data_IF_101605432218
#
_entry.id   IF_101605432218
#
_cell.length_a   1.000
_cell.length_b   1.000
_cell.length_c   1.000
_cell.angle_alpha   90.00
_cell.angle_beta   90.00
_cell.angle_gamma   90.00
#
_symmetry.space_group_name_H-M   'P 1'
#
loop_
_entity.id
_entity.type
_entity.pdbx_description
1 polymer ?
#
# COMPACT_ATOMS: atom_id res chain seq x y z
N UNK A 1 18.01 0.03 1.25
CA UNK A 1 16.98 0.75 1.02
C UNK A 1 15.65 0.83 1.98
N UNK A 2 14.89 -0.21 3.16
CA UNK A 2 13.91 -0.33 4.04
C UNK A 2 14.44 0.81 4.87
N UNK A 3 15.56 0.94 5.44
CA UNK A 3 15.44 2.81 6.19
C UNK A 3 15.67 4.41 5.50
N UNK A 4 15.66 4.34 4.30
CA UNK A 4 14.85 5.23 3.40
C UNK A 4 13.26 5.80 3.53
N UNK A 5 12.66 4.09 3.40
CA UNK A 5 11.09 4.72 3.36
C UNK A 5 10.57 4.04 4.33
N UNK A 6 11.06 2.72 5.22
CA UNK A 6 10.50 2.21 6.26
C UNK A 6 9.20 1.62 5.65
N UNK A 7 8.69 0.66 6.49
CA UNK A 7 7.70 -0.27 6.23
C UNK A 7 6.96 -1.17 7.21
N UNK A 8 5.80 -1.71 7.19
CA UNK A 8 5.40 -1.99 8.41
C UNK A 8 5.91 -3.34 8.90
N UNK A 9 6.18 -4.25 8.28
CA UNK A 9 6.56 -5.41 9.24
C UNK A 9 8.38 -4.93 10.00
N UNK A 10 9.27 -3.53 9.38
CA UNK A 10 10.42 -3.09 10.49
C UNK A 10 9.41 -2.30 11.15
N UNK A 11 8.35 -1.55 11.55
CA UNK A 11 7.85 -1.02 11.95
C UNK A 11 7.33 -1.72 13.44
N UNK A 12 6.70 -2.72 12.90
CA UNK A 12 6.33 -3.99 14.05
C UNK A 12 7.61 -4.54 14.84
N UNK A 13 8.73 -5.04 14.00
CA UNK A 13 9.84 -5.57 14.63
C UNK A 13 10.76 -4.79 15.64
N UNK A 14 10.74 -3.32 15.27
CA UNK A 14 11.93 -2.37 15.43
C UNK A 14 10.99 -1.34 16.32
N UNK A 15 10.38 -1.35 17.25
CA UNK A 15 9.40 -0.11 17.43
C UNK A 15 9.88 0.75 18.39
N UNK A 16 11.01 0.27 18.80
CA UNK A 16 12.41 1.19 18.95
C UNK A 16 13.15 2.07 18.57
N UNK A 17 12.99 2.02 17.18
CA UNK A 17 13.56 2.67 16.19
C UNK A 17 12.32 3.65 15.43
N UNK A 18 12.48 5.09 15.76
CA UNK A 18 11.30 5.94 15.39
C UNK A 18 11.21 6.46 13.82
N UNK A 19 11.66 5.51 13.08
CA UNK A 19 11.38 6.20 11.94
C UNK A 19 9.96 6.20 11.10
N UNK A 20 9.62 6.70 10.57
CA UNK A 20 8.59 7.63 9.57
C UNK A 20 8.33 7.01 8.71
N UNK A 21 7.30 6.29 7.72
CA UNK A 21 6.98 6.09 6.44
C UNK A 21 6.99 6.76 5.58
N UNK A 22 8.01 6.83 4.46
CA UNK A 22 8.02 7.84 3.60
C UNK A 22 7.74 7.13 2.46
N UNK A 23 6.79 5.80 2.42
CA UNK A 23 6.17 5.53 1.14
C UNK A 23 5.23 4.84 1.31
N UNK A 24 4.50 5.28 0.47
CA UNK A 24 2.69 4.79 0.65
C UNK A 24 2.33 4.17 -0.90
N UNK A 25 1.56 3.16 -0.74
CA UNK A 25 0.17 3.09 -1.59
C UNK A 25 -1.18 3.79 -1.21
N UNK A 26 -1.25 4.19 -2.42
CA UNK A 26 -3.15 4.63 -2.61
C UNK A 26 -4.08 3.56 -3.33
N UNK A 27 -4.83 3.77 -2.46
CA UNK A 27 -5.70 2.65 -3.07
C UNK A 27 -7.26 3.65 -3.13
N UNK A 28 -8.21 2.91 -3.66
CA UNK A 28 -9.63 3.48 -3.60
C UNK A 28 -10.33 3.01 -3.47
N UNK A 29 -11.49 2.92 -2.61
CA UNK A 29 -12.80 1.84 -2.75
C UNK A 29 -13.05 2.23 -3.93
N UNK A 30 -13.94 0.88 -4.45
CA UNK A 30 -14.34 0.95 -5.90
C UNK A 30 -15.52 -0.05 -5.62
N UNK A 31 -16.11 -0.87 -4.91
CA UNK A 31 -17.08 -1.32 -4.60
C UNK A 31 -17.29 -1.84 -2.91
N UNK A 32 -18.58 -1.70 -2.74
CA UNK A 32 -18.78 -2.66 -1.00
C UNK A 32 -19.72 -3.70 -1.21
N UNK A 33 -18.33 -4.59 -1.27
CA UNK A 33 -19.56 -6.10 -1.32
C UNK A 33 -20.07 -6.80 0.11
N UNK A 34 -21.35 -6.22 0.36
CA UNK A 34 -21.53 -6.12 1.83
C UNK A 34 -21.64 -5.29 2.78
N UNK A 35 -22.23 -5.32 4.07
CA UNK A 35 -22.62 -4.37 5.18
C UNK A 35 -21.29 -3.48 5.24
N UNK A 36 -20.31 -5.18 5.75
CA UNK A 36 -18.97 -4.65 6.49
C UNK A 36 -17.82 -4.83 5.74
N UNK A 37 -17.73 -5.04 4.45
CA UNK A 37 -16.86 -5.33 3.35
C UNK A 37 -16.81 -3.97 2.29
N UNK A 38 -14.98 -3.90 2.10
CA UNK A 38 -14.96 -2.12 1.44
C UNK A 38 -14.00 -3.54 -0.01
N UNK A 39 -14.05 -3.40 -1.35
CA UNK A 39 -13.29 -3.73 -2.24
C UNK A 39 -12.26 -2.14 -2.66
N UNK A 40 -11.12 -2.52 -2.88
CA UNK A 40 -9.91 -1.85 -3.32
C UNK A 40 -9.28 -2.12 -4.03
N UNK A 41 -8.76 -1.05 -5.20
CA UNK A 41 -8.21 -1.38 -6.44
C UNK A 41 -6.93 -1.40 -5.79
N UNK A 42 -6.23 -2.45 -4.90
CA UNK A 42 -5.19 -2.69 -4.64
C UNK A 42 -4.82 -4.20 -4.93
N UNK A 43 -4.50 -4.56 -5.71
CA UNK A 43 -4.24 -6.03 -5.95
C UNK A 43 -2.47 -6.56 -6.01
N UNK A 44 -2.42 -7.75 -6.55
CA UNK A 44 -0.97 -7.91 -6.47
C UNK A 44 -0.35 -7.04 -7.89
N UNK A 45 -0.39 -6.67 -8.53
CA UNK A 45 -0.23 -5.66 -9.16
C UNK A 45 0.55 -4.33 -8.36
N UNK A 46 -0.06 -3.81 -7.73
CA UNK A 46 -0.11 -2.79 -7.11
C UNK A 46 1.02 -2.88 -5.56
N UNK A 47 1.06 -3.74 -4.93
CA UNK A 47 1.25 -4.34 -3.75
C UNK A 47 2.38 -5.90 -3.66
N UNK A 48 3.15 -5.93 -3.00
CA UNK A 48 4.10 -6.91 -2.71
C UNK A 48 2.99 -7.82 -2.13
N UNK A 49 3.04 -9.28 -2.68
CA UNK A 49 2.18 -9.98 -2.28
C UNK A 49 2.86 -11.89 -1.37
N UNK A 50 4.04 -11.51 -1.41
CA UNK A 50 5.10 -12.97 -1.22
C UNK A 50 5.07 -13.26 0.18
N UNK A 51 4.64 -12.13 0.95
CA UNK A 51 3.94 -12.63 2.51
C UNK A 51 2.50 -12.76 2.71
N UNK A 52 2.67 -13.73 4.02
CA UNK A 52 0.94 -13.65 4.40
C UNK A 52 0.40 -12.34 4.97
N UNK A 53 -0.97 -12.31 4.69
CA UNK A 53 -1.32 -11.30 5.28
C UNK A 53 -1.14 -10.77 6.72
N UNK A 54 -1.04 -9.71 6.81
CA UNK A 54 -0.93 -8.13 6.33
C UNK A 54 -0.21 -7.61 5.32
N UNK A 55 -0.88 -7.69 4.28
CA UNK A 55 0.25 -7.31 3.30
C UNK A 55 0.35 -5.68 3.02
N UNK A 56 -0.38 -4.95 3.93
CA UNK A 56 -0.76 -3.23 3.51
C UNK A 56 -1.13 -2.80 5.25
N UNK A 57 -0.68 -2.19 5.60
CA UNK A 57 -1.53 -1.54 6.73
C UNK A 57 -2.32 -0.32 6.95
N UNK A 58 -3.33 0.62 6.70
CA UNK A 58 -4.01 1.24 6.57
C UNK A 58 -3.96 2.46 7.46
N UNK A 59 -3.28 3.52 7.12
CA UNK A 59 -3.27 4.74 8.31
C UNK A 59 -4.83 5.43 8.56
N UNK A 60 -5.64 5.16 7.33
CA UNK A 60 -7.20 5.83 7.72
C UNK A 60 -8.15 4.52 7.89
N UNK A 61 -7.50 3.52 7.98
CA UNK A 61 -8.40 1.90 8.06
C UNK A 61 -7.67 1.10 8.87
N UNK A 62 -7.33 1.18 10.25
CA UNK A 62 -5.90 0.41 10.58
C UNK A 62 -6.35 -1.03 10.74
N UNK A 63 -7.74 -1.26 11.37
CA UNK A 63 -8.07 -2.35 11.92
C UNK A 63 -8.73 -3.69 10.84
N UNK A 64 -8.73 -3.32 9.72
CA UNK A 64 -8.92 -3.39 8.22
C UNK A 64 -8.48 -5.24 8.18
N UNK A 65 -9.29 -5.86 8.15
CA UNK A 65 -8.53 -7.53 7.56
C UNK A 65 -9.18 -7.95 6.44
N UNK A 66 -7.94 -8.17 5.61
CA UNK A 66 -8.04 -8.90 4.23
C UNK A 66 -8.77 -10.08 4.54
N UNK A 67 -9.92 -10.51 3.04
CA UNK A 67 -10.52 -11.41 3.25
C UNK A 67 -10.00 -11.94 1.82
N UNK A 68 -10.29 -11.23 0.62
CA UNK A 68 -9.48 -11.72 -0.01
C UNK A 68 -8.68 -11.16 -0.96
N UNK A 69 -7.72 -11.59 -1.72
CA UNK A 69 -6.63 -10.91 -2.42
C UNK A 69 -6.38 -10.80 -3.56
N UNK A 70 -6.63 -10.54 -4.82
CA UNK A 70 -6.75 -11.06 -6.54
C UNK A 70 -5.89 -10.16 -6.79
N UNK A 71 -5.44 -10.29 -8.51
CA UNK A 71 -4.10 -9.98 -9.06
C UNK A 71 -4.63 -8.02 -9.12
N UNK A 72 -6.04 -7.46 -9.12
CA UNK A 72 -6.04 -5.89 -9.17
C UNK A 72 -6.95 -5.61 -7.99
N UNK A 73 -7.32 -6.34 -6.99
CA UNK A 73 -8.37 -6.27 -6.05
C UNK A 73 -7.50 -6.55 -4.91
N UNK A 74 -8.44 -6.16 -3.23
CA UNK A 74 -8.54 -6.65 -1.70
C UNK A 74 -9.24 -6.31 -1.38
N UNK A 75 -10.17 -7.15 -1.54
CA UNK A 75 -11.41 -6.82 -0.22
C UNK A 75 -11.00 -7.28 1.10
N UNK A 76 -11.44 -6.19 2.20
CA UNK A 76 -11.41 -6.14 3.29
C UNK A 76 -12.45 -6.41 4.13
N UNK A 77 -12.39 -6.60 5.39
CA UNK A 77 -13.64 -6.51 6.66
C UNK A 77 -13.62 -5.57 7.54
N UNK A 78 -14.17 -4.57 7.73
CA UNK A 78 -14.30 -3.69 8.71
C UNK A 78 -15.90 -3.11 9.03
N UNK A 79 -15.41 -2.63 10.46
CA UNK A 79 -16.71 -2.59 10.78
C UNK A 79 -17.21 -0.87 10.83
N UNK A 80 -16.51 -0.40 10.34
CA UNK A 80 -16.30 1.41 9.47
C UNK A 80 -16.71 1.17 8.05
N UNK A 81 -17.42 -0.32 7.63
CA UNK A 81 -17.46 0.27 5.98
C UNK A 81 -18.03 1.41 5.57
N UNK A 82 -19.21 1.58 6.77
CA UNK A 82 -20.19 3.16 6.43
C UNK A 82 -19.17 4.22 6.24
N UNK A 83 -18.46 4.64 6.53
CA UNK A 83 -17.94 5.62 6.91
C UNK A 83 -17.08 5.85 5.49
N UNK A 84 -17.33 5.21 4.74
CA UNK A 84 -16.43 5.19 3.32
C UNK A 84 -17.30 5.34 2.28
N UNK A 85 -17.33 6.29 1.03
CA UNK A 85 -18.10 6.05 -0.30
C UNK A 85 -16.92 5.32 -1.11
N UNK A 86 -17.77 5.07 -2.35
CA UNK A 86 -16.71 4.19 -3.24
C UNK A 86 -16.13 6.07 -4.16
N UNK A 87 -15.01 5.71 -4.73
CA UNK A 87 -13.91 6.39 -4.59
C UNK A 87 -13.44 7.15 -3.89
N UNK A 88 -13.82 7.12 -2.52
CA UNK A 88 -12.69 7.01 -1.51
C UNK A 88 -11.27 6.65 -1.43
N UNK A 89 -10.34 7.10 -0.72
CA UNK A 89 -8.85 6.99 -1.26
C UNK A 89 -8.75 6.69 1.10
N UNK A 90 -8.02 5.27 0.53
CA UNK A 90 -6.66 4.88 1.46
C UNK A 90 -5.52 4.58 1.20
N UNK A 91 -4.51 5.17 2.59
CA UNK A 91 -3.27 5.62 2.57
C UNK A 91 -2.49 3.56 3.09
N UNK A 92 -1.86 3.39 2.41
CA UNK A 92 -1.69 1.98 2.84
C UNK A 92 0.27 1.99 3.29
N UNK A 93 0.69 1.92 4.25
CA UNK A 93 2.09 1.71 4.56
C UNK A 93 2.36 0.18 3.82
N UNK A 94 2.93 -0.44 3.22
CA UNK A 94 3.28 -1.44 2.74
C UNK A 94 4.09 -2.39 3.84
N UNK A 95 3.33 -3.90 3.90
CA UNK A 95 4.43 -4.49 4.26
C UNK A 95 5.48 -4.63 4.30
N UNK A 96 6.19 -4.46 3.20
CA UNK A 96 7.51 -4.71 2.48
C UNK A 96 7.68 -3.97 1.30
N UNK A 97 8.73 -3.16 1.51
CA UNK A 97 8.90 -2.05 0.63
C UNK A 97 9.22 -2.30 -0.90
N UNK A 98 10.75 -2.66 -0.35
CA UNK A 98 11.46 -3.09 -1.37
C UNK A 98 10.48 -3.84 -2.88
N UNK A 99 9.94 -4.66 -2.66
CA UNK A 99 8.97 -5.30 -3.62
C UNK A 99 8.02 -4.92 -3.95
N UNK A 100 7.58 -4.05 -3.25
CA UNK A 100 6.28 -3.03 -3.65
C UNK A 100 7.24 -1.61 -4.49
N UNK A 101 7.87 -1.42 -4.64
CA UNK A 101 8.93 -0.56 -5.10
C UNK A 101 9.20 -0.78 -6.54
N UNK A 102 9.46 -2.06 -6.57
CA UNK A 102 9.78 -2.67 -7.42
C UNK A 102 8.51 -2.72 -8.83
N UNK A 103 7.74 -2.98 -8.46
CA UNK A 103 6.27 -3.17 -9.04
C UNK A 103 5.45 -1.43 -9.72
N UNK A 104 6.35 -0.96 -9.19
CA UNK A 104 5.36 0.64 -9.99
C UNK A 104 6.97 1.57 -10.77
N UNK A 105 6.63 1.77 -12.10
CA UNK A 105 7.73 2.80 -13.21
C UNK A 105 7.63 4.01 -12.15
N UNK A 106 7.25 4.81 -11.38
CA UNK A 106 7.53 5.84 -10.97
C UNK A 106 6.87 6.21 -9.81
N UNK A 107 7.55 6.94 -8.93
CA UNK A 107 6.75 7.39 -7.42
C UNK A 107 6.23 8.72 -7.20
N UNK A 108 5.00 9.12 -7.10
CA UNK A 108 4.69 10.59 -6.95
C UNK A 108 5.37 11.22 -5.60
N UNK A 109 5.79 12.20 -5.73
CA UNK A 109 6.46 12.98 -4.38
C UNK A 109 5.73 13.85 -4.31
N UNK A 110 5.45 13.51 -2.79
CA UNK A 110 4.26 14.79 -2.09
C UNK A 110 4.85 15.57 -1.25
N UNK A 111 4.51 16.70 -1.78
CA UNK A 111 4.88 18.33 -0.82
C UNK A 111 3.68 19.41 -0.10
N UNK A 112 3.95 19.23 0.88
CA UNK A 112 3.01 20.05 1.53
C UNK A 112 1.88 19.77 1.54
N UNK A 113 1.58 18.37 1.44
CA UNK A 113 0.07 17.69 0.78
C UNK A 113 -0.49 17.66 -0.64
N UNK A 114 0.59 18.17 -1.51
CA UNK A 114 0.30 18.27 -3.01
C UNK A 114 1.52 17.27 -4.19
N UNK A 115 0.99 16.64 -5.18
CA UNK A 115 1.54 16.13 -5.81
C UNK A 115 2.84 17.24 -6.62
N UNK A 116 4.09 16.99 -5.82
CA UNK A 116 4.57 18.34 -6.51
C UNK A 116 5.77 17.50 -7.62
N UNK A 117 6.07 16.16 -7.98
CA UNK A 117 6.74 15.78 -8.59
C UNK A 117 6.66 14.46 -8.65
N UNK A 118 6.97 13.69 -9.93
CA UNK A 118 7.38 12.07 -10.74
C UNK A 118 8.65 11.72 -10.52
N UNK A 119 8.87 11.04 -9.90
CA UNK A 119 10.58 10.12 -9.65
C UNK A 119 10.25 8.78 -10.57
N UNK A 120 11.18 8.27 -11.70
CA UNK A 120 11.25 7.39 -12.17
C UNK A 120 12.05 6.48 -11.69
N UNK A 121 11.58 5.20 -11.61
CA UNK A 121 12.06 4.09 -10.78
C UNK A 121 12.98 3.27 -11.93
N UNK A 122 14.23 3.56 -11.78
CA UNK A 122 15.06 3.20 -12.96
C UNK A 122 15.58 1.77 -12.81
N UNK A 123 15.65 1.44 -11.33
CA UNK A 123 15.65 -0.08 -11.26
C UNK A 123 14.24 -1.39 -11.72
N UNK A 124 13.36 -0.60 -11.56
CA UNK A 124 12.42 -1.43 -12.24
C UNK A 124 12.61 -1.90 -13.70
N UNK A 125 13.26 -1.05 -14.58
CA UNK A 125 13.59 -0.79 -16.61
C UNK A 125 15.24 -1.92 -16.53
N UNK A 126 15.59 -2.62 -15.30
CA UNK A 126 16.92 -3.79 -15.14
C UNK A 126 16.63 -4.33 -16.87
N UNK A 127 17.96 -4.39 -17.28
CA UNK A 127 18.22 -5.48 -18.30
C UNK A 127 19.36 -5.99 -18.37
N UNK A 128 19.32 -7.83 -18.23
CA UNK A 128 21.17 -8.09 -18.48
C UNK A 128 21.21 -7.83 -19.88
N UNK A 129 22.27 -7.63 -20.15
CA UNK A 129 23.22 -7.15 -21.58
C UNK A 129 23.98 -8.25 -21.79
N UNK A 130 23.89 -9.41 -21.33
CA UNK A 130 24.99 -10.30 -21.98
C UNK A 130 24.61 -11.15 -22.99
#
# INVERSE_FOLDING_TARGET
GTCVFWDASYGNKFADLDFLPAALVLTRVISKPGSNRLCLDLGHKAIASEMPHPRVQFLNLSEAKALMHSEEHLVVETTHADDFAIGDCLYGVPWHICPTVALHSEAVVIEGGKAAQRWKIVGRERMLTI
#
